data_IF_408290638101
#
_entry.id   IF_408290638101
#
_cell.length_a   1.000
_cell.length_b   1.000
_cell.length_c   1.000
_cell.angle_alpha   90.00
_cell.angle_beta   90.00
_cell.angle_gamma   90.00
#
_symmetry.space_group_name_H-M   'P 1'
#
loop_
_entity.id
_entity.type
_entity.pdbx_description
1 polymer ?
#
# COMPACT_ATOMS: atom_id res chain seq x y z
N UNK A 1 -19.40 5.11 -21.54
CA UNK A 1 -19.12 5.98 -20.13
C UNK A 1 -19.86 6.88 -19.93
N UNK A 2 -20.39 7.29 -18.77
CA UNK A 2 -21.41 8.74 -18.16
C UNK A 2 -20.07 9.95 -18.79
N UNK A 3 -20.48 10.69 -19.55
CA UNK A 3 -20.02 11.38 -20.24
C UNK A 3 -19.45 12.68 -19.09
N UNK A 4 -20.05 13.11 -18.37
CA UNK A 4 -19.81 13.94 -17.13
C UNK A 4 -18.68 13.51 -16.69
N UNK A 5 -18.69 12.13 -15.99
CA UNK A 5 -16.92 11.87 -15.42
C UNK A 5 -15.91 11.75 -16.70
N UNK A 6 -15.80 11.45 -18.06
CA UNK A 6 -15.03 11.55 -18.73
C UNK A 6 -14.48 12.93 -18.82
N UNK A 7 -15.55 14.14 -19.02
CA UNK A 7 -15.30 15.80 -18.70
C UNK A 7 -14.48 16.13 -17.33
N UNK A 8 -14.75 15.39 -16.63
CA UNK A 8 -14.39 15.95 -15.23
C UNK A 8 -12.69 15.57 -15.76
N UNK A 9 -12.42 13.85 -15.71
CA UNK A 9 -11.08 13.07 -15.64
C UNK A 9 -10.30 14.10 -16.51
N UNK A 10 -11.39 14.96 -17.71
CA UNK A 10 -10.32 15.43 -18.80
C UNK A 10 -9.88 16.78 -18.60
N UNK A 11 -10.56 17.78 -17.52
CA UNK A 11 -10.16 19.04 -16.85
C UNK A 11 -9.02 18.97 -16.15
N UNK A 12 -9.24 17.78 -15.05
CA UNK A 12 -8.20 17.31 -14.11
C UNK A 12 -7.02 16.98 -14.69
N UNK A 13 -7.14 16.26 -15.62
CA UNK A 13 -5.83 15.71 -16.81
C UNK A 13 -4.87 17.27 -17.52
N UNK A 14 -5.99 17.96 -17.90
CA UNK A 14 -5.53 19.72 -18.18
C UNK A 14 -4.95 20.73 -16.97
N UNK A 15 -5.87 20.28 -15.66
CA UNK A 15 -5.13 21.10 -14.88
C UNK A 15 -3.58 20.71 -13.87
N UNK A 16 -3.11 19.58 -14.55
CA UNK A 16 -1.97 19.09 -13.98
C UNK A 16 -0.99 18.62 -15.06
N UNK A 17 -0.98 19.39 -16.63
CA UNK A 17 -0.40 19.84 -17.78
C UNK A 17 -0.11 18.11 -17.86
N UNK A 18 -1.11 17.57 -18.12
CA UNK A 18 -0.33 15.82 -18.50
C UNK A 18 -1.53 15.60 -19.20
N UNK A 19 -1.36 14.71 -20.61
CA UNK A 19 -2.12 13.99 -20.84
C UNK A 19 -3.02 13.07 -20.84
N UNK A 20 -4.07 13.04 -21.08
CA UNK A 20 -5.55 12.30 -20.06
C UNK A 20 -4.63 10.89 -20.14
N UNK A 21 -4.21 10.32 -21.09
CA UNK A 21 -3.83 8.40 -20.82
C UNK A 21 -2.83 8.12 -19.90
N UNK A 22 -1.64 9.36 -19.56
CA UNK A 22 -0.84 9.12 -18.70
C UNK A 22 -1.54 9.60 -17.19
N UNK A 23 -2.35 10.76 -16.82
CA UNK A 23 -2.97 10.74 -15.74
C UNK A 23 -3.56 10.09 -15.10
N UNK A 24 -4.57 8.95 -15.94
CA UNK A 24 -5.28 8.11 -15.79
C UNK A 24 -4.31 7.06 -14.81
N UNK A 25 -3.47 6.92 -16.29
CA UNK A 25 -2.30 5.40 -15.87
C UNK A 25 -1.74 5.35 -14.03
N UNK A 26 -1.73 6.68 -13.83
CA UNK A 26 -1.11 7.26 -13.00
C UNK A 26 -2.03 7.16 -11.57
N UNK A 27 -3.51 7.54 -11.86
CA UNK A 27 -4.24 7.63 -11.11
C UNK A 27 -4.85 5.82 -10.75
N UNK A 28 -4.72 4.98 -11.43
CA UNK A 28 -5.07 4.03 -11.62
C UNK A 28 -3.78 3.36 -10.66
N UNK A 29 -2.53 3.35 -10.82
CA UNK A 29 -1.44 2.71 -10.52
C UNK A 29 -1.22 3.14 -8.67
N UNK A 30 -1.99 4.68 -8.35
CA UNK A 30 -2.04 4.82 -7.06
C UNK A 30 -3.20 4.55 -6.53
N UNK A 31 -4.64 3.94 -6.79
CA UNK A 31 -5.45 3.35 -6.52
C UNK A 31 -4.94 1.70 -6.12
N UNK A 32 -4.32 0.84 -6.95
CA UNK A 32 -3.41 -0.16 -7.33
C UNK A 32 -2.26 0.16 -6.52
N UNK A 33 -1.64 0.81 -5.88
CA UNK A 33 -0.90 0.78 -4.91
C UNK A 33 -1.62 0.82 -3.63
N UNK A 34 -2.85 1.48 -3.06
CA UNK A 34 -3.30 1.48 -2.08
C UNK A 34 -3.36 -0.19 -1.20
N UNK A 35 -2.32 -0.58 -0.71
CA UNK A 35 -2.80 -2.16 -0.41
C UNK A 35 -4.44 -2.11 0.43
N UNK A 36 -4.70 -3.32 0.24
CA UNK A 36 -6.48 -3.58 0.50
C UNK A 36 -6.26 -3.70 2.08
N UNK A 37 -7.15 -3.51 2.49
CA UNK A 37 -7.56 -3.36 4.15
C UNK A 37 -6.67 -5.56 4.70
N UNK A 38 -7.62 -6.22 3.59
CA UNK A 38 -7.22 -7.37 3.92
C UNK A 38 -5.86 -7.59 3.22
N UNK A 39 -5.37 -7.26 2.40
CA UNK A 39 -3.71 -7.32 2.29
C UNK A 39 -3.00 -6.58 3.44
N UNK A 40 -3.72 -5.56 3.97
CA UNK A 40 -2.75 -5.35 5.16
C UNK A 40 -3.02 -6.10 6.53
N UNK A 41 -4.18 -6.45 6.52
CA UNK A 41 -4.47 -7.69 7.66
C UNK A 41 -3.34 -8.99 7.14
N UNK A 42 -3.41 -9.77 6.38
CA UNK A 42 -2.75 -10.97 5.69
C UNK A 42 -1.08 -10.56 5.54
N UNK A 43 -0.89 -9.03 6.00
CA UNK A 43 0.72 -8.68 6.21
C UNK A 43 0.64 -8.66 7.63
N UNK A 44 -0.15 -8.08 8.54
CA UNK A 44 -0.33 -8.47 9.86
C UNK A 44 -0.46 -9.86 10.72
N UNK A 45 -0.79 -10.29 9.76
CA UNK A 45 -1.22 -12.30 10.26
C UNK A 45 0.46 -12.62 9.61
N UNK A 46 0.81 -12.56 8.78
CA UNK A 46 1.79 -13.03 8.64
C UNK A 46 3.67 -12.71 9.22
N UNK A 47 3.11 -11.10 9.65
CA UNK A 47 4.10 -10.54 10.24
C UNK A 47 4.01 -11.17 11.75
N UNK A 48 2.92 -11.21 12.09
CA UNK A 48 2.25 -11.87 13.49
C UNK A 48 2.59 -13.48 14.02
N UNK A 49 3.86 -13.74 13.54
CA UNK A 49 4.17 -14.99 13.92
C UNK A 49 5.01 -15.16 15.36
N UNK A 50 3.96 -14.75 16.81
CA UNK A 50 4.73 -14.20 17.60
C UNK A 50 5.18 -15.44 18.18
N UNK A 51 5.91 -16.21 17.75
CA UNK A 51 6.96 -17.13 18.59
C UNK A 51 8.47 -17.20 18.62
N UNK A 52 8.52 -16.79 17.40
CA UNK A 52 10.46 -15.85 17.26
C UNK A 52 11.03 -14.43 18.19
N UNK A 53 9.66 -13.71 18.50
CA UNK A 53 10.40 -12.63 19.23
C UNK A 53 10.69 -13.05 20.95
N UNK A 54 9.88 -13.88 21.23
CA UNK A 54 9.68 -14.00 22.46
C UNK A 54 11.23 -14.96 22.93
N UNK A 55 11.45 -15.93 22.26
CA UNK A 55 12.09 -17.07 22.15
C UNK A 55 13.85 -16.26 21.93
N UNK A 56 13.50 -15.19 21.16
CA UNK A 56 14.91 -14.62 20.35
C UNK A 56 15.31 -13.62 22.22
N UNK A 57 14.57 -13.13 22.14
CA UNK A 57 14.29 -12.53 23.33
C UNK A 57 14.85 -12.72 24.49
N UNK A 58 14.50 -14.13 25.22
CA UNK A 58 15.34 -14.78 26.11
C UNK A 58 16.13 -14.88 25.93
N UNK A 59 16.21 -15.64 24.57
CA UNK A 59 18.11 -16.37 23.98
C UNK A 59 19.31 -15.43 24.23
N UNK A 60 18.32 -13.99 23.87
CA UNK A 60 19.62 -12.98 23.74
C UNK A 60 19.71 -12.04 25.23
N UNK A 61 18.93 -12.42 26.50
CA UNK A 61 18.69 -12.28 27.80
C UNK A 61 19.87 -12.87 28.38
N UNK A 62 19.49 -14.68 27.78
CA UNK A 62 20.76 -15.23 28.84
C UNK A 62 22.16 -15.46 28.01
N UNK A 63 22.37 -15.21 27.05
CA UNK A 63 23.64 -14.63 26.14
C UNK A 63 24.36 -13.46 26.99
N UNK A 64 23.32 -12.25 27.84
CA UNK A 64 23.93 -11.00 28.31
C UNK A 64 24.52 -11.77 29.62
N UNK A 65 23.81 -12.96 30.34
CA UNK A 65 24.27 -12.96 31.63
C UNK A 65 25.39 -14.37 31.97
N UNK A 66 26.22 -14.37 30.80
CA UNK A 66 27.49 -15.22 30.82
C UNK A 66 28.70 -14.81 30.30
#
# INVERSE_FOLDING_TARGET
MPDDVFRRLRELAEAADRPLEEYLLAELARITATPTMDEVLDRIESRGSGRFGLQQAVDDLEAERR
#
